data_IF_046333196952
#
_entry.id   IF_046333196952
#
_cell.length_a   1.000
_cell.length_b   1.000
_cell.length_c   1.000
_cell.angle_alpha   90.00
_cell.angle_beta   90.00
_cell.angle_gamma   90.00
#
_symmetry.space_group_name_H-M   'P 1'
#
loop_
_entity.id
_entity.type
_entity.pdbx_description
1 polymer ?
#
# COMPACT_ATOMS: atom_id res chain seq x y z
N UNK A 1 27.89 8.27 -43.33
CA UNK A 1 26.01 7.87 -42.90
C UNK A 1 25.93 6.69 -41.94
N UNK A 2 25.76 7.23 -40.75
CA UNK A 2 25.66 5.76 -39.26
C UNK A 2 24.84 6.58 -38.82
N UNK A 3 23.63 6.01 -38.50
CA UNK A 3 22.43 6.24 -37.51
C UNK A 3 22.87 6.12 -36.43
N UNK A 4 22.77 6.94 -35.30
CA UNK A 4 22.71 6.70 -34.20
C UNK A 4 21.35 6.59 -33.68
N UNK A 5 21.07 5.45 -33.13
CA UNK A 5 20.09 4.88 -32.58
C UNK A 5 20.10 5.40 -31.09
N UNK A 6 18.91 6.31 -30.35
CA UNK A 6 18.92 6.86 -29.43
C UNK A 6 17.74 5.91 -28.70
N UNK A 7 18.36 5.24 -27.70
CA UNK A 7 17.60 3.94 -27.33
C UNK A 7 17.15 5.12 -26.03
N UNK A 8 16.18 5.58 -25.75
CA UNK A 8 14.94 6.09 -24.25
C UNK A 8 14.70 5.08 -23.80
N UNK A 9 15.17 5.07 -22.49
CA UNK A 9 14.78 3.88 -21.48
C UNK A 9 13.20 4.22 -20.98
N UNK A 10 12.25 4.09 -21.58
CA UNK A 10 10.89 4.38 -20.78
C UNK A 10 11.27 3.43 -19.19
N UNK A 11 11.14 4.14 -18.13
CA UNK A 11 10.69 3.40 -17.29
C UNK A 11 8.92 3.48 -17.32
N UNK A 12 8.30 2.17 -17.57
CA UNK A 12 7.05 2.13 -17.33
C UNK A 12 6.63 2.01 -15.66
N UNK A 13 6.68 2.86 -14.79
CA UNK A 13 5.71 2.79 -13.79
C UNK A 13 4.11 1.97 -14.07
N UNK A 14 4.14 1.38 -14.44
CA UNK A 14 2.73 0.10 -13.99
C UNK A 14 2.34 0.90 -13.17
N UNK A 15 1.30 1.89 -13.07
CA UNK A 15 0.08 1.85 -12.23
C UNK A 15 -0.48 0.67 -12.25
N UNK A 16 -0.47 -0.18 -10.91
CA UNK A 16 -0.96 -1.10 -10.56
C UNK A 16 -1.85 -0.66 -10.16
N UNK A 17 -3.35 -0.59 -10.73
CA UNK A 17 -4.47 -0.86 -10.98
C UNK A 17 -5.13 -1.32 -9.50
N UNK A 18 -5.54 -0.76 -8.63
CA UNK A 18 -5.94 -0.92 -7.17
C UNK A 18 -7.07 -1.92 -7.35
N UNK A 19 -7.47 -3.32 -7.54
CA UNK A 19 -8.30 -4.06 -7.46
C UNK A 19 -8.96 -4.72 -6.39
N UNK A 20 -9.61 -3.60 -5.78
CA UNK A 20 -10.09 -4.18 -4.79
C UNK A 20 -11.62 -4.43 -4.95
N UNK A 21 -11.69 -5.25 -5.54
CA UNK A 21 -13.07 -5.73 -6.46
C UNK A 21 -14.22 -6.69 -5.69
N UNK A 22 -15.20 -6.01 -5.25
CA UNK A 22 -17.03 -6.70 -5.45
C UNK A 22 -17.08 -6.69 -7.33
N UNK A 23 -17.88 -7.70 -7.94
CA UNK A 23 -17.76 -8.05 -9.38
C UNK A 23 -18.25 -7.12 -10.04
N UNK A 24 -17.32 -5.45 -10.29
CA UNK A 24 -17.92 -4.39 -10.81
C UNK A 24 -17.27 -3.99 -11.56
N UNK A 25 -17.33 -3.33 -12.91
CA UNK A 25 -16.53 -2.54 -13.29
C UNK A 25 -15.92 -1.47 -13.06
N UNK A 26 -15.08 -0.89 -12.51
CA UNK A 26 -14.72 0.45 -11.93
C UNK A 26 -12.56 0.80 -12.02
N UNK A 27 -12.78 0.69 -13.05
CA UNK A 27 -11.79 1.21 -14.51
C UNK A 27 -10.82 2.57 -14.22
N UNK A 28 -12.35 3.55 -14.34
CA UNK A 28 -12.11 4.92 -14.18
C UNK A 28 -12.45 5.33 -12.96
N UNK A 29 -12.85 4.75 -11.50
CA UNK A 29 -12.44 5.08 -10.43
C UNK A 29 -11.29 4.57 -10.24
N UNK A 30 -11.15 3.85 -10.28
CA UNK A 30 -9.41 3.33 -10.41
C UNK A 30 -8.20 4.53 -10.63
N UNK A 31 -8.53 4.93 -11.98
CA UNK A 31 -7.73 5.85 -12.39
C UNK A 31 -7.88 7.54 -11.78
N UNK A 32 -9.23 7.36 -11.04
CA UNK A 32 -9.11 8.66 -9.77
C UNK A 32 -8.23 8.44 -8.94
N UNK A 33 -8.02 7.07 -8.28
CA UNK A 33 -7.26 7.69 -6.96
C UNK A 33 -8.18 7.12 -6.34
N UNK A 34 -7.81 7.54 -4.90
CA UNK A 34 -8.34 8.47 -3.92
C UNK A 34 -8.85 6.58 -3.22
N UNK A 35 -8.13 5.64 -3.16
CA UNK A 35 -8.47 4.57 -2.27
C UNK A 35 -7.79 4.23 -1.19
N UNK A 36 -7.97 3.89 -0.02
CA UNK A 36 -7.20 3.39 1.06
C UNK A 36 -5.41 2.72 0.53
N UNK A 37 -5.80 1.81 -0.38
CA UNK A 37 -4.69 0.89 -1.01
C UNK A 37 -3.46 2.06 -1.62
N UNK A 38 -4.20 3.05 -2.59
CA UNK A 38 -3.25 4.32 -2.99
C UNK A 38 -2.74 5.22 -2.05
N UNK A 39 -3.09 5.31 -0.40
CA UNK A 39 -2.76 6.15 0.72
C UNK A 39 -1.83 4.90 1.50
N UNK A 40 -1.83 4.11 1.68
CA UNK A 40 -0.45 2.71 1.89
C UNK A 40 0.51 2.73 1.18
N UNK A 41 -0.06 2.61 -0.01
CA UNK A 41 1.03 2.43 -1.49
C UNK A 41 2.28 3.97 -1.00
N UNK A 42 1.82 5.24 -1.16
CA UNK A 42 2.26 6.71 -1.09
C UNK A 42 3.15 6.41 0.60
N UNK A 43 2.52 5.74 1.61
CA UNK A 43 3.91 5.48 2.64
C UNK A 43 4.19 3.73 2.85
N UNK A 44 3.77 3.02 1.77
CA UNK A 44 4.68 1.86 1.66
C UNK A 44 4.67 1.80 0.62
N UNK A 45 5.84 1.83 -0.26
CA UNK A 45 5.61 1.69 -1.80
C UNK A 45 5.84 0.10 -2.41
N UNK A 46 6.73 -0.47 -1.22
CA UNK A 46 6.54 -2.21 -1.55
C UNK A 46 4.85 -2.91 -1.14
N UNK A 47 4.34 -2.07 -0.82
CA UNK A 47 2.57 -2.74 -0.30
C UNK A 47 2.81 -3.45 -1.27
N UNK A 48 2.07 -5.02 -1.19
CA UNK A 48 1.16 -5.40 -2.52
C UNK A 48 -0.10 -5.27 -2.52
N UNK A 49 -0.44 -5.01 -3.41
CA UNK A 49 -1.86 -4.62 -3.45
C UNK A 49 -2.63 -5.70 -4.27
N UNK A 50 -3.52 -6.57 -3.32
CA UNK A 50 -4.16 -7.86 -3.78
C UNK A 50 -5.08 -7.13 -4.88
N UNK A 51 -5.45 -8.33 -5.90
CA UNK A 51 -6.53 -8.17 -7.30
C UNK A 51 -7.58 -9.01 -6.64
N UNK A 52 -7.69 -9.76 -5.39
CA UNK A 52 -8.27 -11.11 -5.25
C UNK A 52 -8.98 -11.40 -3.80
N UNK A 53 -9.92 -11.78 -3.46
CA UNK A 53 -10.44 -12.07 -2.16
C UNK A 53 -9.12 -12.91 -1.87
N UNK A 54 -8.70 -14.18 -2.59
CA UNK A 54 -7.77 -14.86 -1.99
C UNK A 54 -6.20 -14.12 -1.61
N UNK A 55 -6.10 -13.55 -2.73
CA UNK A 55 -4.70 -12.50 -2.51
C UNK A 55 -4.70 -11.90 -1.47
N UNK A 56 -5.51 -11.21 -0.84
CA UNK A 56 -5.77 -10.34 0.15
C UNK A 56 -5.93 -11.50 1.88
N UNK A 57 -6.24 -12.38 1.93
CA UNK A 57 -6.51 -13.46 2.80
C UNK A 57 -5.03 -13.67 3.18
N UNK A 58 -4.15 -13.71 2.20
CA UNK A 58 -2.53 -14.52 1.92
C UNK A 58 -1.75 -13.27 2.14
N UNK A 59 -2.29 -12.00 2.65
CA UNK A 59 -1.31 -10.67 3.19
C UNK A 59 -0.54 -10.67 4.40
N UNK A 60 -1.78 -11.53 5.19
CA UNK A 60 -1.24 -11.84 6.23
C UNK A 60 0.18 -12.43 7.03
N UNK A 61 0.73 -11.48 7.10
CA UNK A 61 2.88 -11.94 7.62
C UNK A 61 3.06 -11.70 9.18
N UNK A 62 2.07 -11.22 9.56
CA UNK A 62 2.31 -11.04 10.87
C UNK A 62 1.26 -11.35 12.10
N UNK A 63 1.47 -11.86 13.25
CA UNK A 63 0.47 -11.97 14.20
C UNK A 63 0.10 -10.44 14.70
N UNK A 64 -2.10 -10.18 14.67
CA UNK A 64 -2.08 -8.85 15.33
C UNK A 64 -1.81 -8.90 16.43
N UNK A 65 -1.73 -9.77 17.29
CA UNK A 65 -1.01 -9.00 18.91
C UNK A 65 0.54 -8.28 19.14
N UNK A 66 0.99 -8.63 17.33
CA UNK A 66 2.29 -8.35 17.22
C UNK A 66 2.49 -6.97 16.61
N UNK A 67 1.80 -6.16 16.33
CA UNK A 67 1.79 -5.32 15.21
C UNK A 67 2.47 -4.06 16.00
N UNK A 68 3.39 -3.81 15.33
CA UNK A 68 4.28 -2.49 15.20
C UNK A 68 3.70 -1.34 14.95
N UNK A 69 4.50 0.25 15.02
CA UNK A 69 3.85 1.42 14.08
C UNK A 69 4.89 0.81 12.28
N UNK A 70 4.51 1.29 11.61
CA UNK A 70 4.75 1.31 10.16
C UNK A 70 4.11 -0.19 9.59
N UNK A 71 3.54 -0.99 10.44
CA UNK A 71 2.42 -2.18 9.44
C UNK A 71 1.17 -1.64 8.89
N UNK A 72 0.82 -2.48 8.35
CA UNK A 72 -0.73 -2.37 7.67
C UNK A 72 -1.68 -3.20 8.49
N UNK A 73 -2.73 -2.34 9.10
CA UNK A 73 -4.18 -2.96 9.58
C UNK A 73 -5.18 -3.47 8.39
N UNK A 74 -5.31 -4.47 8.24
CA UNK A 74 -5.94 -5.04 7.07
C UNK A 74 -7.23 -5.70 7.58
N UNK A 75 -8.59 -4.69 7.45
CA UNK A 75 -10.04 -4.85 8.47
C UNK A 75 -11.07 -5.37 7.38
N UNK A 76 -11.73 -6.31 7.64
CA UNK A 76 -13.05 -7.01 6.78
C UNK A 76 -14.22 -6.43 7.01
N UNK A 77 -14.55 -5.20 6.45
CA UNK A 77 -16.26 -4.88 6.33
C UNK A 77 -17.24 -5.48 5.46
N UNK A 78 -17.08 -6.89 5.39
CA UNK A 78 -18.13 -7.71 4.77
C UNK A 78 -18.17 -7.62 3.55
N UNK A 79 -18.11 -6.45 2.87
CA UNK A 79 -18.60 -6.19 1.45
C UNK A 79 -17.03 -6.02 0.59
N UNK A 80 -16.13 -5.83 0.94
CA UNK A 80 -15.19 -5.35 0.87
C UNK A 80 -13.79 -5.15 1.75
N UNK A 81 -12.52 -5.57 1.88
CA UNK A 81 -11.81 -5.34 2.46
C UNK A 81 -11.20 -3.81 2.66
N UNK A 82 -10.94 -3.10 4.16
CA UNK A 82 -10.16 -1.89 4.04
C UNK A 82 -8.51 -2.01 4.92
N UNK A 83 -7.57 -0.98 4.20
CA UNK A 83 -6.77 -1.16 4.42
C UNK A 83 -6.44 0.56 5.26
N UNK A 84 -5.50 0.42 6.51
CA UNK A 84 -4.98 1.01 6.92
C UNK A 84 -3.34 1.41 7.62
N UNK A 85 -2.89 2.56 7.78
CA UNK A 85 -1.64 2.86 7.83
C UNK A 85 -1.51 2.60 9.57
N UNK A 86 -0.64 2.22 10.17
CA UNK A 86 -0.50 1.85 11.58
C UNK A 86 0.65 3.01 12.28
N UNK A 87 -0.02 4.40 12.81
CA UNK A 87 0.76 5.50 12.90
C UNK A 87 1.27 4.80 14.26
N UNK A 88 0.57 4.49 15.26
CA UNK A 88 0.69 4.19 16.72
C UNK A 88 0.56 2.94 17.14
N UNK A 89 1.16 1.96 17.96
CA UNK A 89 0.57 1.25 18.84
C UNK A 89 0.62 1.73 20.36
N UNK A 90 -0.96 1.37 20.58
CA UNK A 90 -0.84 1.69 22.25
C UNK A 90 -1.00 0.07 23.60
N UNK A 91 0.30 0.59 23.97
CA UNK A 91 0.27 -0.94 24.89
C UNK A 91 -0.40 -0.84 25.93
N UNK A 92 -0.71 -1.99 26.83
CA UNK A 92 -0.57 -2.01 28.24
C UNK A 92 0.02 -2.46 29.01
N UNK A 93 0.33 -1.88 30.60
CA UNK A 93 1.14 -2.06 31.17
C UNK A 93 1.95 -3.38 31.46
N UNK A 94 1.43 -4.49 30.72
CA UNK A 94 2.15 -5.74 30.61
C UNK A 94 2.92 -5.33 29.00
N UNK A 95 2.82 -5.02 28.27
CA UNK A 95 3.20 -4.58 26.84
C UNK A 95 2.82 -5.09 25.67
N UNK A 96 1.18 -5.57 26.26
CA UNK A 96 0.38 -6.32 24.76
C UNK A 96 -0.10 -4.97 24.31
N UNK A 97 -0.46 -5.34 22.97
CA UNK A 97 -0.56 -4.23 21.99
C UNK A 97 -2.50 -4.26 22.59
N UNK A 98 -3.10 -2.88 23.02
CA UNK A 98 -4.78 -3.15 23.08
C UNK A 98 -5.57 -2.08 22.30
N UNK A 99 -4.53 -1.37 21.88
CA UNK A 99 -5.46 -0.64 20.76
C UNK A 99 -4.41 -0.29 19.05
N UNK A 100 -4.54 0.53 18.21
CA UNK A 100 -4.02 1.32 17.25
C UNK A 100 -4.61 2.92 17.01
N UNK A 101 -3.26 3.90 16.73
CA UNK A 101 -3.98 4.81 15.78
C UNK A 101 -3.70 4.47 14.04
N UNK A 102 -4.36 4.76 13.36
CA UNK A 102 -4.34 4.43 12.30
C UNK A 102 -4.80 5.84 11.42
N UNK A 103 -3.73 5.66 10.05
CA UNK A 103 -4.27 6.93 8.95
C UNK A 103 -4.45 6.18 7.91
N UNK A 104 -5.49 6.63 7.35
CA UNK A 104 -6.13 6.34 5.95
C UNK A 104 -6.90 6.62 5.10
N UNK A 105 -7.09 6.37 3.81
CA UNK A 105 -8.40 7.57 2.90
C UNK A 105 -9.43 6.40 2.43
N UNK A 106 -10.32 7.01 2.09
CA UNK A 106 -11.95 6.77 1.92
C UNK A 106 -12.23 5.76 2.45
N UNK A 107 -12.01 6.20 3.96
CA UNK A 107 -13.03 5.41 5.37
C UNK A 107 -13.96 6.20 5.67
N UNK A 108 -15.18 5.48 5.48
CA UNK A 108 -16.43 6.19 5.97
C UNK A 108 -17.67 5.48 5.54
N UNK A 109 -18.61 5.92 5.99
CA UNK A 109 -19.82 5.81 5.80
C UNK A 109 -20.27 5.19 4.50
N UNK A 110 -21.51 4.45 3.92
CA UNK A 110 -22.13 4.23 2.77
C UNK A 110 -22.13 5.74 2.13
N UNK A 111 -21.91 5.95 0.90
CA UNK A 111 -22.19 6.93 -0.04
C UNK A 111 -23.91 7.29 -0.34
N UNK A 112 -24.19 8.41 0.15
CA UNK A 112 -25.94 8.67 -0.45
C UNK A 112 -25.50 9.33 -1.85
N UNK A 113 -26.80 9.09 -2.52
CA UNK A 113 -27.36 9.71 -4.07
C UNK A 113 -27.13 10.92 -3.63
N UNK A 114 -27.44 11.92 -2.91
CA UNK A 114 -27.71 12.70 -2.30
C UNK A 114 -26.15 13.51 -2.42
N UNK A 115 -25.31 12.78 -1.71
CA UNK A 115 -23.53 13.09 -1.76
C UNK A 115 -23.05 13.08 -3.34
N UNK A 116 -23.18 11.72 -3.89
CA UNK A 116 -22.57 11.53 -5.05
C UNK A 116 -22.93 12.53 -6.14
N UNK A 117 -24.88 12.87 -6.26
CA UNK A 117 -24.48 14.40 -6.98
C UNK A 117 -23.97 15.56 -6.82
N UNK A 118 -23.76 16.02 -5.57
CA UNK A 118 -23.30 17.20 -5.31
C UNK A 118 -21.76 16.76 -5.47
N UNK A 119 -20.78 15.71 -5.29
CA UNK A 119 -19.51 15.86 -5.41
C UNK A 119 -19.31 15.57 -7.12
N UNK A 120 -20.19 14.77 -7.51
CA UNK A 120 -19.37 14.83 -8.97
C UNK A 120 -19.96 15.04 -9.99
N UNK A 121 -21.00 16.38 -9.41
CA UNK A 121 -22.43 16.71 -10.59
C UNK A 121 -22.57 15.78 -11.40
N UNK A 122 -23.16 14.99 -10.84
CA UNK A 122 -23.73 13.16 -11.80
C UNK A 122 -24.83 12.94 -11.34
N UNK A 123 -25.96 12.99 -11.76
CA UNK A 123 -28.08 12.68 -11.79
C UNK A 123 -28.26 11.36 -11.68
N UNK A 124 -27.03 10.17 -11.78
CA UNK A 124 -27.44 9.03 -12.52
C UNK A 124 -26.97 8.11 -11.29
N UNK A 125 -28.74 7.41 -11.18
CA UNK A 125 -28.28 6.32 -9.84
C UNK A 125 -27.69 5.24 -10.37
N UNK A 126 -27.84 4.76 -11.29
CA UNK A 126 -26.55 3.52 -12.06
C UNK A 126 -25.53 3.60 -11.79
N UNK A 127 -24.91 4.54 -11.57
CA UNK A 127 -23.46 5.34 -11.50
C UNK A 127 -23.25 5.58 -10.32
N UNK A 128 -24.22 5.97 -9.55
CA UNK A 128 -23.87 6.01 -7.95
C UNK A 128 -23.78 4.74 -7.38
N UNK A 129 -24.49 3.73 -8.39
CA UNK A 129 -25.04 2.34 -7.47
C UNK A 129 -23.62 1.46 -8.09
N UNK A 130 -22.58 1.78 -8.89
CA UNK A 130 -21.11 1.51 -9.39
C UNK A 130 -20.41 2.23 -8.46
N UNK A 131 -20.64 3.20 -8.19
CA UNK A 131 -19.83 4.01 -7.47
C UNK A 131 -19.47 3.03 -5.59
N UNK A 132 -20.45 2.56 -5.48
CA UNK A 132 -20.98 2.07 -4.09
C UNK A 132 -20.30 0.60 -4.52
N UNK A 133 -20.75 0.09 -5.65
CA UNK A 133 -19.90 -1.24 -5.47
C UNK A 133 -18.39 -1.47 -5.54
N UNK A 134 -18.11 -0.15 -6.42
CA UNK A 134 -16.23 0.17 -6.58
C UNK A 134 -15.78 0.48 -4.96
N UNK A 135 -16.40 0.44 -3.60
CA UNK A 135 -15.82 0.60 -2.80
C UNK A 135 -15.48 2.03 -2.84
N UNK A 136 -16.70 2.87 -3.50
CA UNK A 136 -16.56 4.46 -3.33
C UNK A 136 -17.32 4.99 -1.86
N UNK A 137 -16.59 5.36 -1.00
CA UNK A 137 -17.34 6.15 0.41
C UNK A 137 -17.64 7.60 0.50
N UNK A 138 -18.65 7.45 1.45
CA UNK A 138 -18.52 9.46 1.90
C UNK A 138 -17.97 10.36 1.79
N UNK A 139 -16.62 9.69 2.02
CA UNK A 139 -15.35 10.03 2.48
C UNK A 139 -14.12 9.91 1.55
N UNK A 140 -14.59 9.28 0.01
CA UNK A 140 -13.75 9.00 -0.99
C UNK A 140 -12.71 10.21 -1.06
N UNK A 141 -11.46 9.85 -1.82
CA UNK A 141 -10.32 10.55 -1.60
C UNK A 141 -9.98 12.00 -0.46
N UNK A 142 -10.43 11.24 0.76
CA UNK A 142 -10.12 12.28 1.70
C UNK A 142 -9.26 11.24 2.47
N UNK A 143 -8.44 12.39 3.46
CA UNK A 143 -7.31 11.61 4.48
C UNK A 143 -8.12 11.33 5.73
N UNK A 144 -7.81 10.47 6.70
CA UNK A 144 -8.65 10.26 7.84
C UNK A 144 -7.60 9.80 8.52
N UNK A 145 -7.84 9.95 10.14
CA UNK A 145 -7.00 9.48 11.23
C UNK A 145 -7.96 8.88 12.08
N UNK A 146 -7.79 7.31 12.45
CA UNK A 146 -8.53 6.87 13.58
C UNK A 146 -7.75 7.01 14.74
N UNK A 147 -8.15 7.01 16.11
CA UNK A 147 -7.66 6.63 17.46
C UNK A 147 -8.11 5.97 18.02
N UNK A 148 -6.96 5.00 18.85
CA UNK A 148 -7.67 4.53 19.82
C UNK A 148 -8.86 3.02 18.75
N UNK A 149 -8.12 2.43 17.56
CA UNK A 149 -8.82 1.09 17.07
C UNK A 149 -8.68 0.00 17.88
N UNK A 150 -9.67 -0.32 18.46
CA UNK A 150 -9.19 -1.83 19.27
C UNK A 150 -8.61 -3.30 18.16
N UNK A 151 -7.44 -3.40 18.81
CA UNK A 151 -6.56 -4.30 18.12
C UNK A 151 -7.25 -5.74 17.79
N UNK A 152 -8.76 -6.23 18.26
CA UNK A 152 -9.52 -7.55 18.37
C UNK A 152 -10.42 -6.96 16.83
N UNK A 153 -10.15 -5.60 16.53
CA UNK A 153 -11.18 -5.40 15.82
C UNK A 153 -10.30 -5.63 13.93
N UNK A 154 -8.81 -5.34 13.77
CA UNK A 154 -7.98 -6.13 12.74
C UNK A 154 -8.01 -7.13 12.85
N UNK A 155 -8.34 -7.67 11.63
CA UNK A 155 -8.23 -9.25 10.86
C UNK A 155 -6.74 -9.64 10.43
N UNK A 156 -6.05 -8.88 9.88
CA UNK A 156 -4.77 -9.18 9.59
C UNK A 156 -4.22 -7.95 9.85
N UNK A 157 -2.59 -8.27 9.55
CA UNK A 157 -1.74 -7.50 9.78
C UNK A 157 -0.67 -7.93 8.40
N UNK A 158 -0.26 -6.86 7.53
CA UNK A 158 0.77 -6.58 6.94
C UNK A 158 2.26 -5.83 7.06
N UNK A 159 3.27 -7.05 7.10
CA UNK A 159 4.35 -5.62 7.45
C UNK A 159 5.58 -5.48 6.78
N UNK A 160 5.66 -4.62 6.13
CA UNK A 160 6.99 -3.99 5.47
C UNK A 160 8.52 -5.21 5.65
N UNK A 161 9.01 -5.70 4.45
CA UNK A 161 10.31 -6.31 5.12
C UNK A 161 11.14 -5.46 5.50
N UNK A 162 11.67 -5.44 6.73
CA UNK A 162 12.60 -4.56 7.49
C UNK A 162 13.73 -4.92 6.77
N UNK A 163 14.42 -3.62 5.92
CA UNK A 163 16.04 -3.94 5.48
C UNK A 163 16.58 -2.88 6.64
N UNK A 164 16.83 -3.70 7.66
CA UNK A 164 17.67 -3.96 8.82
C UNK A 164 18.87 -2.40 8.76
N UNK A 165 18.89 -1.11 9.14
CA UNK A 165 20.09 -0.18 9.56
C UNK A 165 20.07 -0.66 11.01
N UNK A 166 20.48 -1.92 11.19
CA UNK A 166 21.53 -1.48 12.46
C UNK A 166 22.82 -0.69 12.33
N UNK A 167 22.56 0.54 13.24
CA UNK A 167 23.67 1.23 13.33
C UNK A 167 23.56 0.82 15.19
N UNK A 168 24.45 -0.21 15.37
CA UNK A 168 25.32 0.21 16.56
C UNK A 168 26.52 -0.97 16.10
N UNK A 169 27.45 -0.91 16.22
CA UNK A 169 28.90 -1.23 16.53
C UNK A 169 29.17 -2.64 15.86
N UNK A 170 30.21 -2.97 14.80
CA UNK A 170 30.97 -3.70 14.24
C UNK A 170 31.50 -4.19 13.03
N UNK A 171 30.91 -4.69 12.30
CA UNK A 171 30.98 -5.64 11.65
C UNK A 171 30.88 -5.52 10.37
N UNK A 172 29.90 -4.51 10.15
CA UNK A 172 30.12 -4.30 8.57
C UNK A 172 30.90 -3.77 6.79
N UNK A 173 32.33 -3.48 7.92
CA UNK A 173 33.21 -3.02 6.23
C UNK A 173 33.42 -3.83 5.89
N UNK A 174 33.97 -5.32 6.14
CA UNK A 174 34.54 -6.48 5.23
C UNK A 174 33.53 -7.01 4.65
N UNK A 175 31.93 -7.25 4.85
CA UNK A 175 30.60 -7.41 3.93
C UNK A 175 30.86 -6.54 2.59
N UNK A 176 31.15 -5.33 2.84
CA UNK A 176 31.05 -4.39 1.88
C UNK A 176 32.49 -4.01 1.05
N UNK A 177 33.35 -3.86 1.47
CA UNK A 177 34.64 -4.89 0.61
C UNK A 177 34.76 -5.30 -0.36
N UNK A 178 34.00 -6.75 0.54
CA UNK A 178 33.78 -7.95 -0.97
C UNK A 178 33.08 -7.80 -2.31
N UNK A 179 31.82 -6.94 -1.79
CA UNK A 179 30.70 -6.50 -3.03
C UNK A 179 31.29 -5.72 -3.85
N UNK A 180 32.00 -4.59 -3.37
CA UNK A 180 33.10 -3.22 -3.94
C UNK A 180 34.00 -3.97 -4.73
N UNK A 181 34.71 -4.92 -4.50
CA UNK A 181 35.72 -5.90 -5.13
C UNK A 181 35.14 -6.40 -6.35
N UNK A 182 33.92 -7.25 -6.33
CA UNK A 182 33.33 -7.63 -6.93
C UNK A 182 32.63 -6.69 -7.54
N UNK A 183 32.20 -5.93 -7.85
CA UNK A 183 31.29 -4.90 -8.92
C UNK A 183 32.85 -3.88 -9.76
N UNK A 184 33.89 -3.67 -8.67
CA UNK A 184 34.90 -3.15 -9.83
C UNK A 184 35.59 -4.63 -10.48
N UNK A 185 35.76 -5.59 -10.27
CA UNK A 185 36.26 -6.30 -11.17
C UNK A 185 35.67 -6.70 -12.57
N UNK A 186 34.82 -6.67 -11.87
CA UNK A 186 33.34 -6.64 -13.37
C UNK A 186 33.22 -5.57 -14.00
N UNK A 187 33.70 -4.59 -13.65
CA UNK A 187 33.82 -2.97 -14.23
C UNK A 187 35.01 -2.66 -15.15
N UNK A 188 35.83 -3.73 -14.88
CA UNK A 188 37.30 -4.29 -15.30
C UNK A 188 37.09 -4.48 -16.60
N UNK A 189 36.20 -5.61 -16.25
CA UNK A 189 36.71 -6.94 -17.15
C UNK A 189 35.46 -6.12 -18.36
N UNK A 190 34.61 -5.65 -18.15
CA UNK A 190 33.38 -4.76 -18.92
C UNK A 190 34.59 -4.09 -19.83
N UNK A 191 34.99 -3.49 -19.24
CA UNK A 191 36.08 -2.29 -20.12
C UNK A 191 37.06 -2.67 -20.97
N UNK A 192 37.63 -3.99 -20.38
CA UNK A 192 38.42 -4.82 -21.75
C UNK A 192 38.06 -5.41 -22.93
N UNK A 193 36.72 -5.40 -23.17
CA UNK A 193 35.93 -6.07 -23.73
C UNK A 193 35.32 -4.90 -25.11
N UNK A 194 35.62 -4.11 -24.65
CA UNK A 194 34.67 -2.88 -25.57
C UNK A 194 36.32 -1.89 -26.34
N UNK A 195 36.98 -2.04 -25.93
CA UNK A 195 38.67 -2.04 -26.90
C UNK A 195 38.83 -3.10 -27.68
#
# INVERSE_FOLDING_TARGET
MKFASMLTLFILLSAANSNCYADCKCDDWVEKGGYCVDYVKSKIPTFPVPQSVAEITVLKNREVAKAEEGDVAIFDLGRYWHVAYIEKVNRNQEGQAVSVDVSEMNYGGKLSFNLFKNKWKQNDEQEWKRALCCGVTSKYDQLDTRKNVAINSIEQIWSPDIIFSQEQSGGYADLFKNKIREALDQLIQLKERVL
#
